data_IF_213712041617
#
_entry.id   IF_213712041617
#
_cell.length_a   1.000
_cell.length_b   1.000
_cell.length_c   1.000
_cell.angle_alpha   90.00
_cell.angle_beta   90.00
_cell.angle_gamma   90.00
#
_symmetry.space_group_name_H-M   'P 1'
#
loop_
_entity.id
_entity.type
_entity.pdbx_description
1 polymer ?
#
# COMPACT_ATOMS: atom_id res chain seq x y z
N UNK A 1 -4.60 24.32 3.54
CA UNK A 1 -3.91 25.20 2.76
C UNK A 1 -3.23 24.32 1.43
N UNK A 2 -4.30 24.87 0.30
CA UNK A 2 -4.25 24.21 -1.32
C UNK A 2 -3.35 25.34 -1.75
N UNK A 3 -2.29 24.82 -1.78
CA UNK A 3 -0.91 24.95 -2.79
C UNK A 3 -1.44 24.93 -3.95
N UNK A 4 -1.60 26.29 -4.70
CA UNK A 4 -2.24 26.28 -6.39
C UNK A 4 -0.84 26.61 -7.09
N UNK A 5 -0.19 25.17 -6.83
CA UNK A 5 1.10 25.02 -7.74
C UNK A 5 0.67 25.19 -9.16
N UNK A 6 1.84 26.53 -9.90
CA UNK A 6 1.55 26.34 -11.63
C UNK A 6 2.10 25.02 -12.17
N UNK A 7 1.31 25.14 -13.39
CA UNK A 7 1.55 23.50 -14.32
C UNK A 7 3.27 23.78 -14.67
N UNK A 8 3.84 24.52 -14.67
CA UNK A 8 5.34 24.06 -14.78
C UNK A 8 5.77 23.42 -13.38
N UNK A 9 5.11 24.26 -12.48
CA UNK A 9 5.69 23.49 -10.71
C UNK A 9 5.49 22.46 -10.88
N UNK A 10 4.22 22.07 -11.30
CA UNK A 10 3.87 20.58 -11.06
C UNK A 10 4.50 19.27 -12.10
N UNK A 11 4.93 19.70 -12.97
CA UNK A 11 5.79 18.90 -13.78
C UNK A 11 7.10 18.82 -13.38
N UNK A 12 7.45 19.80 -12.38
CA UNK A 12 9.11 19.52 -12.35
C UNK A 12 8.79 18.88 -10.76
N UNK A 13 7.72 18.82 -9.97
CA UNK A 13 7.71 17.98 -8.94
C UNK A 13 7.31 16.38 -9.53
N UNK A 14 6.66 16.37 -10.59
CA UNK A 14 6.76 15.05 -10.75
C UNK A 14 8.13 14.81 -11.52
N UNK A 15 8.70 15.50 -11.97
CA UNK A 15 10.24 14.80 -12.88
C UNK A 15 11.33 14.55 -11.28
N UNK A 16 11.15 14.83 -9.84
CA UNK A 16 11.74 15.16 -9.00
C UNK A 16 11.24 13.64 -8.77
N UNK A 17 9.89 13.28 -8.27
CA UNK A 17 9.51 12.50 -8.16
C UNK A 17 10.07 10.79 -9.09
N UNK A 18 10.07 11.06 -10.25
CA UNK A 18 10.68 9.89 -11.19
C UNK A 18 11.91 9.90 -10.59
N UNK A 19 12.92 10.69 -10.70
CA UNK A 19 14.31 11.05 -10.28
C UNK A 19 14.82 9.67 -9.15
N UNK A 20 13.45 10.35 -7.95
CA UNK A 20 14.08 10.01 -6.62
C UNK A 20 13.58 8.65 -6.67
N UNK A 21 12.71 8.19 -7.11
CA UNK A 21 12.10 6.70 -7.11
C UNK A 21 13.09 5.67 -7.99
N UNK A 22 13.50 6.22 -9.12
CA UNK A 22 14.84 5.53 -9.27
C UNK A 22 16.05 5.18 -8.40
N UNK A 23 16.42 6.65 -7.81
CA UNK A 23 17.60 6.45 -7.02
C UNK A 23 17.39 5.56 -5.83
N UNK A 24 15.76 5.86 -5.41
CA UNK A 24 16.05 5.06 -3.94
C UNK A 24 14.62 4.31 -3.94
N UNK A 25 14.74 2.65 -2.95
CA UNK A 25 13.82 1.87 -2.70
C UNK A 25 13.08 2.43 -1.57
N UNK A 26 13.09 3.79 -1.45
CA UNK A 26 12.42 4.25 -0.24
C UNK A 26 10.98 4.02 -0.28
N UNK A 27 10.37 3.53 0.55
CA UNK A 27 8.78 3.29 1.23
C UNK A 27 8.23 4.84 0.81
N UNK A 28 8.79 5.68 1.90
CA UNK A 28 8.39 7.04 1.89
C UNK A 28 8.38 7.91 0.65
N UNK A 29 9.80 7.68 -0.30
CA UNK A 29 9.21 8.68 -1.71
C UNK A 29 7.78 7.69 -2.24
N UNK A 30 7.81 6.97 -2.06
CA UNK A 30 6.64 6.18 -3.06
C UNK A 30 5.44 6.54 -2.56
N UNK A 31 4.57 6.72 -1.23
CA UNK A 31 4.18 6.80 -0.65
C UNK A 31 4.44 8.47 -0.90
N UNK A 32 4.59 9.46 -1.03
CA UNK A 32 4.89 10.88 -1.22
C UNK A 32 4.56 10.99 -2.51
N UNK A 33 4.62 10.05 -3.51
CA UNK A 33 4.79 10.17 -4.98
C UNK A 33 3.21 9.76 -5.64
N UNK A 34 2.98 9.09 -4.84
CA UNK A 34 1.12 8.23 -4.72
C UNK A 34 0.24 9.62 -3.84
N UNK A 35 0.63 10.15 -2.89
CA UNK A 35 -0.31 11.02 -2.32
C UNK A 35 -0.20 12.39 -3.23
N UNK A 36 1.32 12.79 -3.62
CA UNK A 36 0.96 14.01 -4.76
C UNK A 36 0.13 13.51 -6.04
N UNK A 37 0.53 12.28 -6.21
CA UNK A 37 -0.86 12.07 -7.68
C UNK A 37 -2.35 12.05 -7.24
N UNK A 38 -2.49 11.49 -5.85
CA UNK A 38 -3.47 12.07 -5.40
C UNK A 38 -4.05 13.62 -5.28
N UNK A 39 -2.96 14.24 -4.72
CA UNK A 39 -3.58 15.84 -4.82
C UNK A 39 -3.86 16.03 -6.31
N UNK A 40 -3.61 15.90 -7.58
CA UNK A 40 -3.79 16.12 -8.62
C UNK A 40 -4.91 15.80 -9.13
N UNK A 41 -6.27 15.79 -8.53
CA UNK A 41 -7.31 14.98 -8.64
C UNK A 41 -8.07 16.27 -9.82
N UNK A 42 -8.17 15.83 -11.02
CA UNK A 42 -8.89 16.34 -11.79
C UNK A 42 -9.68 15.26 -12.55
N UNK A 43 -10.90 15.55 -12.93
CA UNK A 43 -11.87 14.64 -13.54
C UNK A 43 -11.62 14.10 -14.52
N UNK A 44 -10.98 12.65 -14.54
CA UNK A 44 -10.04 11.51 -15.41
C UNK A 44 -9.13 10.81 -14.90
N UNK A 45 -8.46 11.68 -13.83
CA UNK A 45 -6.92 10.76 -13.58
C UNK A 45 -7.14 9.39 -12.59
N UNK A 46 -8.08 8.90 -12.58
CA UNK A 46 -8.12 8.21 -11.45
C UNK A 46 -7.55 6.74 -12.01
N UNK A 47 -7.19 6.95 -13.21
CA UNK A 47 -6.57 5.77 -14.07
C UNK A 47 -4.85 5.74 -13.29
N UNK A 48 -4.53 7.04 -14.00
CA UNK A 48 -2.96 7.37 -13.69
C UNK A 48 -2.61 7.47 -12.05
N UNK A 49 -3.62 7.11 -11.50
CA UNK A 49 -3.44 7.46 -9.83
C UNK A 49 -3.16 5.63 -9.56
N UNK A 50 -4.03 4.78 -10.33
CA UNK A 50 -3.48 3.40 -9.95
C UNK A 50 -2.10 3.08 -10.64
N UNK A 51 -2.06 3.23 -11.81
CA UNK A 51 -0.71 3.09 -12.24
C UNK A 51 0.36 3.48 -11.68
N UNK A 52 0.37 4.65 -10.85
CA UNK A 52 0.95 5.55 -9.66
C UNK A 52 1.40 4.18 -8.61
N UNK A 53 0.23 4.31 -7.99
CA UNK A 53 0.14 2.80 -6.98
C UNK A 53 0.85 1.60 -7.03
N UNK A 54 0.09 1.07 -8.22
CA UNK A 54 1.05 -0.35 -9.19
C UNK A 54 2.22 -0.72 -9.22
N UNK A 55 2.81 0.74 -9.60
CA UNK A 55 4.20 0.87 -9.37
C UNK A 55 5.11 0.91 -8.10
N UNK A 56 4.52 1.59 -7.33
CA UNK A 56 4.57 1.42 -6.02
C UNK A 56 4.71 -0.03 -5.38
N UNK A 57 3.64 -0.58 -5.56
CA UNK A 57 3.57 -1.75 -4.86
C UNK A 57 4.97 -2.88 -5.19
N UNK A 58 4.75 -2.91 -6.45
CA UNK A 58 6.05 -3.47 -7.44
C UNK A 58 7.15 -3.13 -7.09
N UNK A 59 7.88 -2.35 -6.20
CA UNK A 59 9.04 -1.52 -5.73
C UNK A 59 8.85 -1.48 -4.32
N UNK A 60 8.05 -1.57 -3.80
CA UNK A 60 8.36 -1.05 -2.14
C UNK A 60 6.90 -1.92 -1.08
N UNK A 61 5.92 -2.19 -1.65
CA UNK A 61 5.25 -3.29 -1.79
C UNK A 61 4.93 -3.92 -0.63
N UNK A 62 6.51 -4.69 -1.02
CA UNK A 62 6.84 -6.24 -0.41
C UNK A 62 7.73 -5.97 1.03
N UNK A 63 7.29 -4.69 1.07
CA UNK A 63 9.40 -4.02 1.92
C UNK A 63 8.15 -4.23 3.45
N UNK A 64 8.30 -5.79 4.34
CA UNK A 64 8.49 -6.24 5.44
C UNK A 64 7.50 -5.49 6.55
N UNK A 65 8.08 -4.41 6.85
CA UNK A 65 7.70 -3.32 7.60
C UNK A 65 6.96 -1.86 7.40
N UNK A 66 7.10 -1.46 6.25
CA UNK A 66 6.28 -0.45 5.65
C UNK A 66 5.79 -0.25 4.39
N UNK A 67 5.71 -1.90 3.59
CA UNK A 67 4.76 -1.75 2.63
C UNK A 67 3.38 -1.93 2.93
N UNK A 68 3.13 -1.98 3.84
CA UNK A 68 1.82 -1.45 3.61
C UNK A 68 1.09 -0.96 3.91
N UNK A 69 2.04 0.54 4.66
CA UNK A 69 1.47 1.64 3.98
C UNK A 69 0.97 1.77 2.50
N UNK A 70 1.55 1.46 1.42
CA UNK A 70 1.01 1.65 0.11
C UNK A 70 -0.49 1.27 -0.72
N UNK A 71 -0.28 -0.44 0.41
CA UNK A 71 -1.57 -0.82 -0.02
C UNK A 71 -2.87 -0.25 0.57
N UNK A 72 -2.59 -0.19 1.79
CA UNK A 72 -3.90 0.90 2.83
C UNK A 72 -3.87 2.38 2.62
N UNK A 73 -2.94 3.05 1.98
CA UNK A 73 -3.29 4.27 0.82
C UNK A 73 -4.13 3.98 -0.16
N UNK A 74 -3.81 2.88 -1.21
CA UNK A 74 -4.32 2.85 -2.36
C UNK A 74 -5.34 2.01 -2.05
N UNK A 75 -6.34 1.14 -1.07
CA UNK A 75 -7.50 0.60 -0.23
C UNK A 75 -8.30 2.03 -0.11
N UNK A 76 -7.83 3.30 0.44
CA UNK A 76 -8.28 4.34 1.08
C UNK A 76 -8.29 4.91 -0.15
N UNK A 77 -8.10 4.98 -1.24
CA UNK A 77 -8.28 6.07 -2.64
C UNK A 77 -9.29 5.06 -3.48
N UNK A 78 -9.52 3.42 -3.66
CA UNK A 78 -10.89 2.95 -3.95
C UNK A 78 -11.86 2.74 -3.11
N UNK A 79 -11.82 3.17 -2.20
CA UNK A 79 -13.18 3.11 -0.78
C UNK A 79 -13.73 4.42 -1.32
N UNK A 80 -12.70 5.99 -1.41
CA UNK A 80 -13.25 7.05 -1.52
C UNK A 80 -13.81 7.18 -2.92
N UNK A 81 -13.40 6.72 -3.87
CA UNK A 81 -14.23 6.56 -5.46
C UNK A 81 -15.58 5.97 -5.04
N UNK A 82 -15.49 4.60 -4.33
CA UNK A 82 -16.61 3.73 -3.75
C UNK A 82 -17.58 4.91 -3.57
N UNK A 83 -17.14 5.61 -2.48
CA UNK A 83 -18.01 6.37 -1.43
C UNK A 83 -18.65 7.52 -2.30
N UNK A 84 -18.22 8.21 -3.74
CA UNK A 84 -18.65 9.00 -4.66
C UNK A 84 -19.21 8.48 -5.69
N UNK A 85 -19.49 7.39 -5.89
CA UNK A 85 -19.42 6.67 -7.26
C UNK A 85 -21.74 6.48 -6.53
N UNK A 86 -22.12 7.13 -7.38
CA UNK A 86 -23.65 7.05 -7.47
C UNK A 86 -24.19 5.65 -8.60
N UNK A 87 -23.10 5.39 -9.42
CA UNK A 87 -23.69 4.20 -10.41
C UNK A 87 -23.40 2.62 -9.75
N UNK A 88 -24.03 1.83 -9.84
CA UNK A 88 -24.13 0.94 -9.04
C UNK A 88 -23.65 -0.39 -9.94
N UNK A 89 -22.89 -0.39 -11.53
CA UNK A 89 -21.81 -0.73 -11.96
C UNK A 89 -20.36 -0.27 -11.37
N UNK A 90 -20.42 1.29 -11.04
CA UNK A 90 -18.93 1.70 -11.06
C UNK A 90 -18.91 1.19 -9.23
N UNK A 91 -20.04 1.20 -8.96
CA UNK A 91 -19.46 0.48 -6.82
C UNK A 91 -19.00 -0.85 -7.28
N UNK A 92 -19.71 -2.09 -8.41
CA UNK A 92 -19.11 -2.87 -8.17
C UNK A 92 -18.18 -3.24 -8.45
N UNK A 93 -17.57 -2.78 -9.61
CA UNK A 93 -15.77 -2.09 -10.17
C UNK A 93 -15.04 -2.12 -8.59
N UNK A 94 -15.66 -0.55 -8.60
CA UNK A 94 -14.99 -0.24 -6.94
C UNK A 94 -14.32 -1.55 -5.98
N UNK A 95 -15.30 -2.12 -5.22
CA UNK A 95 -15.45 -3.25 -4.68
C UNK A 95 -14.81 -4.49 -5.02
N UNK A 96 -14.63 -4.71 -6.51
CA UNK A 96 -14.23 -5.74 -7.02
C UNK A 96 -12.47 -5.52 -7.13
N UNK A 97 -12.27 -3.77 -7.24
CA UNK A 97 -10.56 -3.62 -6.95
C UNK A 97 -10.41 -3.72 -5.49
N UNK A 98 -11.34 -3.26 -4.70
CA UNK A 98 -10.87 -3.42 -2.99
C UNK A 98 -10.52 -5.01 -2.84
N UNK A 99 -11.23 -5.42 -2.74
CA UNK A 99 -11.25 -7.13 -2.48
C UNK A 99 -10.02 -7.77 -3.67
N UNK A 100 -9.63 -7.14 -4.86
CA UNK A 100 -8.20 -7.47 -5.34
C UNK A 100 -7.14 -7.22 -4.87
N UNK A 101 -7.21 -5.67 -3.78
CA UNK A 101 -6.01 -5.41 -2.91
C UNK A 101 -5.56 -6.14 -1.89
N UNK A 102 -7.13 -6.62 -1.23
CA UNK A 102 -6.95 -7.09 -0.07
C UNK A 102 -5.63 -8.67 -0.77
N UNK A 103 -6.86 -9.44 -1.60
CA UNK A 103 -6.59 -10.75 -1.71
C UNK A 103 -4.88 -10.79 -2.39
N UNK A 104 -4.19 -9.68 -2.59
CA UNK A 104 -3.12 -9.43 -3.02
C UNK A 104 -2.30 -9.09 -1.63
N UNK A 105 -2.48 -8.35 -0.71
CA UNK A 105 -1.95 -7.80 -0.10
C UNK A 105 -1.38 -8.73 0.72
N UNK A 106 -2.60 -9.80 1.38
CA UNK A 106 -1.95 -11.06 2.05
C UNK A 106 -1.76 -12.17 1.56
N UNK A 107 -0.78 -11.81 1.05
CA UNK A 107 0.12 -13.20 -0.16
C UNK A 107 1.71 -12.80 0.24
N UNK A 108 1.47 -11.19 0.65
CA UNK A 108 2.73 -10.63 1.44
C UNK A 108 2.79 -10.94 2.52
N UNK A 109 4.45 -10.97 3.14
CA UNK A 109 4.59 -11.24 4.72
C UNK A 109 4.86 -10.21 4.88
N UNK A 110 3.99 -9.19 5.67
CA UNK A 110 4.04 -7.66 6.05
C UNK A 110 3.75 -8.21 7.40
N UNK A 111 4.27 -7.11 8.23
CA UNK A 111 4.39 -7.10 9.93
C UNK A 111 2.78 -7.01 10.04
N UNK A 112 2.11 -6.25 9.32
CA UNK A 112 0.73 -5.83 9.81
C UNK A 112 -0.52 -7.05 9.34
N UNK A 113 -0.12 -8.29 8.89
CA UNK A 113 -0.74 -9.29 7.96
C UNK A 113 -2.25 -9.45 8.56
N UNK A 114 -1.78 -9.94 10.23
CA UNK A 114 -3.30 -9.93 10.72
C UNK A 114 -4.15 -8.89 10.90
N UNK A 115 -3.71 -7.78 11.12
CA UNK A 115 -4.86 -6.79 11.32
C UNK A 115 -5.17 -6.56 9.73
N UNK A 116 -4.86 -6.80 8.42
CA UNK A 116 -5.18 -6.50 7.22
C UNK A 116 -6.46 -7.77 7.22
N UNK A 117 -5.69 -8.92 7.76
CA UNK A 117 -6.90 -10.20 7.36
C UNK A 117 -8.35 -10.02 8.43
N UNK A 118 -8.37 -9.20 9.18
CA UNK A 118 -9.77 -8.93 10.37
C UNK A 118 -9.73 -7.59 9.43
N UNK A 119 -9.41 -6.60 8.93
CA UNK A 119 -10.02 -5.74 8.04
C UNK A 119 -10.73 -6.31 6.82
N UNK A 120 -10.26 -7.15 5.82
CA UNK A 120 -10.55 -7.41 4.73
C UNK A 120 -12.02 -8.75 5.57
N UNK A 121 -11.83 -9.59 6.31
CA UNK A 121 -12.98 -10.62 6.83
C UNK A 121 -14.91 -9.23 7.50
N UNK A 122 -14.08 -8.23 8.27
CA UNK A 122 -15.11 -7.26 8.80
C UNK A 122 -15.81 -6.94 7.11
N UNK A 123 -14.66 -6.05 6.22
CA UNK A 123 -14.96 -5.70 5.10
C UNK A 123 -16.05 -6.51 4.31
N UNK A 124 -15.30 -7.62 3.70
CA UNK A 124 -16.65 -8.32 3.33
C UNK A 124 -18.23 -8.69 4.08
N UNK A 125 -18.01 -8.83 5.12
CA UNK A 125 -19.28 -9.15 5.74
C UNK A 125 -20.37 -7.62 6.13
N UNK A 126 -19.43 -6.42 5.84
CA UNK A 126 -20.23 -4.79 5.34
C UNK A 126 -20.65 -5.15 3.52
N UNK A 127 -19.52 -5.15 3.17
CA UNK A 127 -19.91 -4.86 1.65
C UNK A 127 -20.28 -5.79 0.84
N UNK A 128 -19.80 -7.18 1.07
CA UNK A 128 -20.60 -8.31 0.06
C UNK A 128 -21.37 -9.29 0.49
N UNK A 129 -22.16 -8.61 2.03
CA UNK A 129 -23.20 -9.38 2.34
C UNK A 129 -22.77 -10.82 2.57
N UNK A 130 -21.56 -11.49 2.26
CA UNK A 130 -21.16 -12.58 2.57
C UNK A 130 -21.02 -12.89 4.29
N UNK A 131 -21.79 -14.22 4.00
CA UNK A 131 -21.15 -14.96 5.36
C UNK A 131 -20.38 -15.25 5.64
N UNK A 132 -19.71 -15.17 6.65
CA UNK A 132 -18.20 -15.34 7.25
C UNK A 132 -17.01 -16.12 7.08
N UNK A 133 -17.37 -16.78 5.85
CA UNK A 133 -16.24 -17.97 4.98
C UNK A 133 -15.15 -17.27 4.41
N UNK A 134 -14.35 -16.73 4.99
CA UNK A 134 -13.01 -16.37 3.78
C UNK A 134 -12.84 -17.65 2.81
N UNK A 135 -13.20 -17.27 1.72
CA UNK A 135 -12.44 -18.56 0.63
C UNK A 135 -10.97 -19.13 0.79
N UNK A 136 -11.27 -20.58 1.10
CA UNK A 136 -10.10 -21.84 1.56
C UNK A 136 -9.14 -21.25 0.38
N UNK A 137 -8.79 -20.65 -0.53
CA UNK A 137 -7.70 -20.45 -1.35
C UNK A 137 -6.93 -19.46 -0.64
N UNK A 138 -8.21 -18.42 -0.31
CA UNK A 138 -7.30 -16.66 0.48
C UNK A 138 -6.83 -17.36 1.84
N UNK A 139 -7.03 -18.15 3.09
CA UNK A 139 -6.84 -18.71 3.87
C UNK A 139 -5.51 -18.96 4.00
N UNK A 140 -5.10 -19.89 3.11
CA UNK A 140 -4.24 -20.75 2.17
C UNK A 140 -2.85 -19.83 2.06
N UNK A 141 -3.15 -18.88 1.21
CA UNK A 141 -1.92 -17.89 0.92
C UNK A 141 -1.74 -17.14 1.94
N UNK A 142 -2.91 -16.76 2.78
CA UNK A 142 -2.31 -15.78 3.68
C UNK A 142 -1.76 -16.84 4.91
N UNK A 143 -1.86 -18.33 5.04
CA UNK A 143 -1.51 -18.78 5.97
C UNK A 143 0.18 -18.86 5.33
N UNK A 144 0.50 -18.85 4.29
CA UNK A 144 1.77 -19.24 3.90
C UNK A 144 2.87 -18.18 4.15
N UNK A 145 2.16 -16.56 3.59
CA UNK A 145 2.79 -15.65 3.89
C UNK A 145 3.25 -15.48 5.32
N UNK A 146 2.47 -15.92 6.30
CA UNK A 146 2.55 -15.50 7.97
C UNK A 146 3.79 -16.76 7.82
N UNK A 147 4.01 -17.73 7.66
CA UNK A 147 4.56 -18.71 7.81
C UNK A 147 6.53 -18.00 7.19
N UNK A 148 5.69 -17.54 5.92
CA UNK A 148 7.42 -16.95 5.61
C UNK A 148 7.66 -15.72 6.89
N UNK A 149 6.59 -14.59 7.03
CA UNK A 149 6.80 -13.84 8.10
C UNK A 149 7.76 -14.53 8.90
N UNK A 150 7.10 -15.09 10.01
CA UNK A 150 7.86 -15.62 10.68
C UNK A 150 9.66 -16.15 10.68
N UNK A 151 9.81 -16.81 9.93
CA UNK A 151 11.05 -17.00 9.18
C UNK A 151 12.18 -15.59 8.82
N UNK A 152 11.24 -14.05 8.02
CA UNK A 152 11.87 -13.39 8.39
C UNK A 152 12.00 -12.42 9.45
N UNK A 153 10.98 -12.56 9.94
CA UNK A 153 10.99 -11.48 11.85
C UNK A 153 12.88 -11.71 12.24
N UNK A 154 12.80 -13.38 12.35
CA UNK A 154 14.14 -13.44 13.28
C UNK A 154 15.19 -12.67 12.65
N UNK A 155 15.37 -12.92 11.33
CA UNK A 155 16.60 -11.64 10.53
C UNK A 155 16.48 -9.91 10.69
N UNK A 156 14.88 -9.97 10.44
CA UNK A 156 14.55 -8.39 11.38
C UNK A 156 14.79 -7.69 12.32
N UNK A 157 15.03 -8.54 13.66
CA UNK A 157 15.46 -8.45 14.50
C UNK A 157 16.44 -8.21 15.17
N UNK A 158 17.20 -9.54 14.20
CA UNK A 158 19.17 -9.16 14.26
C UNK A 158 19.14 -7.78 13.64
N UNK A 159 19.09 -7.35 12.30
CA UNK A 159 19.15 -6.25 11.53
C UNK A 159 18.94 -4.89 12.32
N UNK A 160 18.11 -5.22 13.56
CA UNK A 160 17.17 -3.85 14.32
C UNK A 160 18.87 -3.91 15.45
N UNK A 161 18.98 -4.82 15.99
CA UNK A 161 20.10 -5.46 17.10
C UNK A 161 21.24 -4.61 16.44
N UNK A 162 21.80 -5.06 15.23
CA UNK A 162 23.19 -4.65 14.42
C UNK A 162 23.15 -3.23 14.32
N UNK A 163 22.42 -2.53 14.05
CA UNK A 163 22.03 -1.37 13.85
C UNK A 163 22.27 -0.48 14.88
N UNK A 164 21.78 -0.74 16.52
CA UNK A 164 21.98 -0.10 17.42
C UNK A 164 23.19 -0.54 17.97
N UNK A 165 24.13 -1.16 17.93
CA UNK A 165 25.42 -1.98 18.59
C UNK A 165 26.37 -1.13 17.18
N UNK A 166 26.34 -0.80 15.73
CA UNK A 166 27.03 0.18 14.83
C UNK A 166 26.63 1.48 15.64
N UNK A 167 25.94 2.14 15.45
CA UNK A 167 25.35 3.34 16.59
C UNK A 167 25.79 3.49 17.54
N UNK A 168 26.21 2.60 18.53
CA UNK A 168 26.65 2.81 19.79
C UNK A 168 28.28 2.53 19.77
N UNK A 169 28.93 2.23 18.70
CA UNK A 169 30.41 2.04 18.09
C UNK A 169 30.59 3.75 17.67
N UNK A 170 29.70 4.39 17.32
CA UNK A 170 30.38 6.03 16.89
C UNK A 170 29.78 6.83 17.31
N UNK A 171 29.31 6.63 18.71
CA UNK A 171 29.17 7.39 19.66
C UNK A 171 30.28 7.25 21.01
N UNK A 172 31.22 6.50 20.65
CA UNK A 172 32.35 5.99 21.62
C UNK A 172 33.63 6.64 21.01
N UNK A 173 33.89 6.80 19.23
CA UNK A 173 34.98 7.33 18.53
C UNK A 173 34.82 8.72 18.83
#
# INVERSE_FOLDING_TARGET
MLFLYSDGELEHVQELFDRASKDYTSVKVWLERCLFSLSQKNAGNGQKIRETFEEAIVHVGVHTSQGSLIWDAYREFENSLLMMSTNKTDQEQCKNRIEKLFQRQLKVPLLNMEATFEEFKNWQKTEMNFGAAVNSNIQREYDLAREHLKKCEVFEDKLLQNQDDEVSLQIYR
#
